data_IF_167890803337
#
_entry.id   IF_167890803337
#
_cell.length_a   1.000
_cell.length_b   1.000
_cell.length_c   1.000
_cell.angle_alpha   90.00
_cell.angle_beta   90.00
_cell.angle_gamma   90.00
#
_symmetry.space_group_name_H-M   'P 1'
#
loop_
_entity.id
_entity.type
_entity.pdbx_description
1 polymer ?
#
# COMPACT_ATOMS: atom_id res chain seq x y z
N UNK A 1 -5.08 -6.71 -14.66
CA UNK A 1 -4.71 -7.76 -13.19
C UNK A 1 -5.55 -8.15 -12.32
N UNK A 2 -6.07 -8.92 -11.72
CA UNK A 2 -7.36 -9.30 -10.64
C UNK A 2 -6.14 -9.43 -9.93
N UNK A 3 -5.83 -9.36 -9.00
CA UNK A 3 -4.98 -9.58 -7.54
C UNK A 3 -5.97 -9.65 -6.34
N UNK A 4 -5.54 -10.81 -5.68
CA UNK A 4 -6.15 -10.97 -3.86
C UNK A 4 -5.05 -10.91 -3.07
N UNK A 5 -4.86 -9.22 -2.12
CA UNK A 5 -4.16 -9.09 -1.19
C UNK A 5 -4.58 -9.52 0.61
N UNK A 6 -3.98 -9.68 1.01
CA UNK A 6 -4.02 -9.94 2.42
C UNK A 6 -2.94 -8.90 3.28
N UNK A 7 -3.05 -7.80 3.51
CA UNK A 7 -2.70 -6.52 4.38
C UNK A 7 -2.67 -6.22 5.82
N UNK A 8 -1.42 -6.00 6.19
CA UNK A 8 -1.59 -5.32 7.63
C UNK A 8 -0.81 -3.97 7.16
N UNK A 9 -0.70 -2.67 7.77
CA UNK A 9 -0.43 -1.83 7.84
C UNK A 9 0.07 -1.30 9.39
N UNK A 10 1.13 -0.82 10.11
CA UNK A 10 1.82 -0.21 11.02
C UNK A 10 2.49 1.00 11.19
N UNK A 11 1.78 1.71 12.00
CA UNK A 11 2.66 3.05 12.22
C UNK A 11 4.06 2.49 13.37
N UNK A 12 5.16 2.86 12.74
CA UNK A 12 6.10 2.97 13.43
C UNK A 12 7.21 4.36 13.55
N UNK A 13 8.12 4.09 14.24
CA UNK A 13 8.92 5.54 14.50
C UNK A 13 10.21 5.27 13.39
N UNK A 14 10.67 4.18 13.74
CA UNK A 14 12.04 3.96 13.01
C UNK A 14 11.89 2.64 12.47
N UNK A 15 12.83 2.61 11.04
CA UNK A 15 12.52 1.43 9.83
C UNK A 15 13.85 0.45 10.46
N UNK A 16 14.65 0.63 10.53
CA UNK A 16 15.92 -0.31 11.48
C UNK A 16 15.66 -1.08 11.91
N UNK A 17 14.91 -1.15 13.36
CA UNK A 17 14.64 -2.21 14.06
C UNK A 17 13.83 -3.74 13.09
N UNK A 18 12.90 -3.10 12.47
CA UNK A 18 12.31 -4.19 11.98
C UNK A 18 12.81 -4.33 10.30
N UNK A 19 13.48 -3.77 9.74
CA UNK A 19 14.75 -3.74 8.59
C UNK A 19 15.30 -4.81 9.19
N UNK A 20 16.47 -5.11 10.20
CA UNK A 20 17.00 -5.29 10.48
C UNK A 20 16.81 -7.06 11.11
N UNK A 21 15.52 -7.32 11.29
CA UNK A 21 14.68 -8.39 11.32
C UNK A 21 14.14 -8.93 9.87
N UNK A 22 13.88 -8.21 9.22
CA UNK A 22 13.71 -8.61 7.76
C UNK A 22 14.61 -9.08 7.45
N UNK A 23 15.60 -8.60 7.22
CA UNK A 23 17.32 -9.33 6.54
C UNK A 23 17.42 -10.65 7.40
N UNK A 24 17.44 -10.66 8.32
CA UNK A 24 17.70 -12.25 8.69
C UNK A 24 17.22 -13.27 7.86
N UNK A 25 15.79 -12.95 7.55
CA UNK A 25 15.51 -14.04 5.83
C UNK A 25 15.99 -13.80 5.02
N UNK A 26 17.01 -13.42 4.83
CA UNK A 26 17.73 -13.40 3.26
C UNK A 26 16.49 -12.86 2.27
N UNK A 27 15.27 -11.67 2.06
CA UNK A 27 14.71 -11.55 1.21
C UNK A 27 15.22 -10.70 0.12
N UNK A 28 14.21 -10.62 -1.42
CA UNK A 28 14.95 -9.86 -2.12
C UNK A 28 14.38 -8.48 -2.30
N UNK A 29 15.55 -7.80 -2.13
CA UNK A 29 15.72 -6.29 -2.29
C UNK A 29 15.22 -5.81 -3.78
N UNK A 30 13.98 -4.61 -4.18
CA UNK A 30 13.91 -4.44 -4.97
C UNK A 30 13.90 -2.86 -5.36
N UNK A 31 14.77 -1.97 -4.30
CA UNK A 31 15.00 -1.18 -4.51
C UNK A 31 14.24 -0.25 -3.75
N UNK A 32 14.18 1.49 -3.70
CA UNK A 32 13.45 2.21 -3.43
C UNK A 32 13.08 3.08 -4.54
N UNK A 33 11.15 2.82 -4.03
CA UNK A 33 10.43 4.11 -5.01
C UNK A 33 10.33 5.12 -4.67
N UNK A 34 9.96 6.65 -5.53
CA UNK A 34 9.52 7.41 -5.07
C UNK A 34 7.81 7.44 -5.90
N UNK A 35 6.99 7.67 -5.01
CA UNK A 35 5.82 7.52 -6.11
C UNK A 35 4.66 8.60 -5.30
N UNK A 36 4.09 9.08 -6.24
CA UNK A 36 2.83 10.07 -6.46
C UNK A 36 1.44 9.29 -6.45
N UNK A 37 0.71 8.90 -5.57
CA UNK A 37 -0.56 8.33 -5.32
C UNK A 37 -1.80 9.66 -5.31
N UNK A 38 -1.95 9.76 -6.75
CA UNK A 38 -3.44 10.56 -7.12
C UNK A 38 -4.84 9.95 -6.39
N UNK A 39 -5.11 10.51 -5.67
CA UNK A 39 -6.79 9.53 -5.59
C UNK A 39 -7.98 10.70 -5.93
N UNK A 40 -8.76 10.18 -6.79
CA UNK A 40 -9.92 10.51 -6.83
C UNK A 40 -10.98 10.55 -6.43
N UNK A 41 -11.98 11.42 -6.65
CA UNK A 41 -13.66 11.00 -5.88
C UNK A 41 -14.46 9.73 -6.72
N UNK A 42 -14.07 9.17 -6.07
CA UNK A 42 -14.92 7.49 -6.63
C UNK A 42 -15.49 7.11 -6.19
N UNK A 43 -17.12 6.70 -6.65
CA UNK A 43 -18.27 6.86 -6.27
C UNK A 43 -18.30 5.39 -5.56
N UNK A 44 -17.26 4.61 -5.88
CA UNK A 44 -17.05 3.30 -5.15
C UNK A 44 -15.75 3.11 -5.33
N UNK A 45 -15.63 2.35 -3.55
CA UNK A 45 -13.95 2.04 -3.21
C UNK A 45 -12.83 2.91 -3.69
N UNK A 46 -11.92 2.80 -4.25
CA UNK A 46 -10.77 3.73 -4.02
C UNK A 46 -10.35 3.62 -5.29
N UNK A 47 -10.01 4.66 -5.86
CA UNK A 47 -9.71 4.85 -7.05
C UNK A 47 -8.29 5.90 -7.44
N UNK A 48 -7.08 5.33 -7.50
CA UNK A 48 -5.87 5.98 -7.55
C UNK A 48 -4.78 5.84 -8.80
N UNK A 49 -4.51 7.10 -9.32
CA UNK A 49 -3.27 6.81 -10.10
C UNK A 49 -2.02 6.78 -9.63
N UNK A 50 -1.41 6.21 -9.55
CA UNK A 50 0.37 6.03 -8.82
C UNK A 50 0.85 6.36 -9.90
N UNK A 51 2.05 7.70 -9.99
CA UNK A 51 2.92 8.09 -10.64
C UNK A 51 4.34 7.56 -9.58
N UNK A 52 5.45 6.35 -10.61
CA UNK A 52 6.71 6.34 -10.24
C UNK A 52 7.63 6.51 -10.69
N UNK A 53 8.12 8.00 -10.46
CA UNK A 53 9.78 8.35 -10.47
C UNK A 53 10.52 7.60 -11.38
N UNK A 54 10.29 7.68 -12.89
CA UNK A 54 11.69 6.92 -13.57
C UNK A 54 10.64 5.68 -13.99
N UNK A 55 9.80 5.11 -13.24
CA UNK A 55 9.02 3.82 -13.91
C UNK A 55 7.93 3.90 -14.40
N UNK A 56 7.23 2.40 -15.00
CA UNK A 56 5.71 2.60 -15.63
C UNK A 56 4.70 2.96 -14.39
N UNK A 57 3.60 3.80 -14.56
CA UNK A 57 2.56 4.30 -13.71
C UNK A 57 1.87 3.32 -13.75
N UNK A 58 0.89 3.23 -13.17
CA UNK A 58 -0.57 2.69 -12.61
C UNK A 58 -1.41 3.41 -11.65
N UNK A 59 -2.93 2.64 -12.72
CA UNK A 59 -4.28 2.97 -12.10
C UNK A 59 -4.50 1.68 -11.71
N UNK A 60 -4.93 2.12 -10.51
CA UNK A 60 -5.68 1.17 -9.36
C UNK A 60 -6.78 1.37 -9.04
N UNK A 61 -7.88 0.35 -9.08
CA UNK A 61 -8.78 0.48 -8.61
C UNK A 61 -8.75 -0.69 -7.51
N UNK A 62 -9.30 -0.61 -6.11
CA UNK A 62 -9.63 -1.47 -5.13
C UNK A 62 -10.74 -0.65 -4.47
N UNK A 63 -11.32 -2.27 -3.53
CA UNK A 63 -12.03 -2.30 -2.11
C UNK A 63 -11.18 -3.02 -1.19
N UNK A 64 -11.53 -2.16 -0.23
CA UNK A 64 -10.62 -2.40 1.10
C UNK A 64 -11.33 -2.16 2.71
N UNK A 65 -11.95 -3.09 3.10
CA UNK A 65 -12.56 -2.51 4.63
C UNK A 65 -11.64 -1.95 5.83
N UNK A 66 -12.37 -1.21 6.39
CA UNK A 66 -11.20 -0.44 7.40
C UNK A 66 -11.03 -0.98 8.72
N UNK A 67 -10.99 -2.59 8.98
CA UNK A 67 -10.87 -3.19 10.00
C UNK A 67 -9.46 -3.27 10.30
N UNK A 68 -9.54 -3.63 11.85
CA UNK A 68 -7.71 -3.82 12.67
C UNK A 68 -7.81 -5.21 12.29
N UNK A 69 -5.89 -5.16 12.38
CA UNK A 69 -5.28 -6.95 11.53
C UNK A 69 -5.00 -6.42 10.52
N UNK A 70 -4.95 -7.81 9.97
CA UNK A 70 -5.05 -8.06 8.54
C UNK A 70 -6.00 -8.36 7.85
N UNK A 71 -6.07 -7.57 6.74
CA UNK A 71 -7.24 -7.15 5.83
C UNK A 71 -7.35 -7.48 4.22
N UNK A 72 -8.41 -8.02 3.68
CA UNK A 72 -8.60 -8.63 2.63
C UNK A 72 -8.97 -7.04 1.61
N UNK A 73 -7.69 -7.33 0.35
CA UNK A 73 -8.41 -5.97 -0.75
C UNK A 73 -8.52 -6.93 -2.14
N UNK A 74 -9.22 -6.57 -2.73
CA UNK A 74 -9.76 -6.79 -4.14
C UNK A 74 -8.99 -5.71 -4.83
N UNK A 75 -8.17 -6.25 -6.00
CA UNK A 75 -7.64 -4.83 -6.56
C UNK A 75 -7.55 -5.22 -7.87
N UNK A 76 -7.78 -4.32 -8.69
CA UNK A 76 -7.60 -4.35 -10.23
C UNK A 76 -6.24 -3.15 -10.54
N UNK A 77 -5.52 -3.81 -10.96
CA UNK A 77 -4.36 -3.07 -11.23
C UNK A 77 -4.25 -3.18 -12.67
N UNK A 78 -4.11 -1.74 -13.42
CA UNK A 78 -4.26 -1.61 -14.60
C UNK A 78 -2.60 -0.40 -15.07
N UNK A 79 -1.46 -1.67 -15.74
CA UNK A 79 -0.52 -0.74 -15.97
C UNK A 79 -0.53 -0.15 -17.56
N UNK A 80 0.21 1.07 -16.99
CA UNK A 80 0.34 2.35 -17.99
C UNK A 80 1.67 3.27 -17.82
N UNK A 81 1.96 3.47 -19.60
CA UNK A 81 3.03 4.08 -19.74
C UNK A 81 2.59 5.58 -19.50
N UNK A 82 3.75 5.97 -18.80
CA UNK A 82 3.58 7.54 -18.24
C UNK A 82 3.32 8.26 -19.00
N UNK A 83 2.05 9.02 -19.10
CA UNK A 83 1.21 9.99 -19.46
C UNK A 83 0.55 10.75 -18.94
N UNK A 84 0.30 12.19 -19.07
CA UNK A 84 -0.26 13.18 -17.96
C UNK A 84 -1.69 13.05 -18.33
N UNK A 85 -2.28 12.34 -19.90
CA UNK A 85 -3.57 12.82 -20.31
C UNK A 85 -4.53 11.71 -19.64
N UNK A 86 -4.07 10.70 -18.90
CA UNK A 86 -4.95 10.15 -18.03
C UNK A 86 -5.38 10.66 -16.80
N UNK A 87 -4.34 11.91 -16.02
CA UNK A 87 -4.53 12.10 -14.66
C UNK A 87 -5.33 13.22 -15.29
N UNK A 88 -5.14 13.80 -16.51
CA UNK A 88 -5.91 14.88 -16.84
C UNK A 88 -7.79 14.85 -16.71
N UNK A 89 -7.84 13.36 -17.69
CA UNK A 89 -9.05 12.86 -17.76
C UNK A 89 -9.86 12.94 -16.49
N UNK A 90 -9.13 12.23 -15.43
CA UNK A 90 -9.67 11.68 -14.23
C UNK A 90 -10.11 12.52 -13.50
N UNK A 91 -9.01 13.69 -13.27
CA UNK A 91 -9.04 14.77 -12.65
C UNK A 91 -10.17 15.54 -13.00
N UNK A 92 -10.40 15.72 -14.50
CA UNK A 92 -11.38 16.49 -15.04
C UNK A 92 -13.35 15.47 -14.59
N UNK A 93 -13.09 14.29 -14.91
CA UNK A 93 -14.18 13.89 -14.65
C UNK A 93 -15.04 13.64 -13.09
N UNK A 94 -13.54 12.94 -11.97
CA UNK A 94 -14.28 12.36 -11.06
C UNK A 94 -13.22 13.87 -9.66
N UNK A 95 -12.93 15.11 -10.19
CA UNK A 95 -11.81 15.95 -9.46
C UNK A 95 -11.07 14.68 -8.22
N UNK A 96 -9.91 15.53 -7.99
CA UNK A 96 -9.01 14.66 -7.01
C UNK A 96 -9.07 15.04 -5.81
N UNK A 97 -9.62 13.61 -5.01
CA UNK A 97 -9.72 13.55 -3.49
C UNK A 97 -8.55 14.23 -2.96
N UNK A 98 -7.31 13.85 -3.06
CA UNK A 98 -5.67 13.53 -2.22
C UNK A 98 -4.53 13.25 -2.81
N UNK A 99 -3.57 13.82 -2.97
CA UNK A 99 -2.25 13.34 -3.06
C UNK A 99 -1.61 12.81 -2.25
N UNK A 100 -0.90 11.97 -2.48
CA UNK A 100 0.03 11.28 -1.19
C UNK A 100 1.15 11.01 -1.98
N UNK A 101 2.31 12.07 -1.59
CA UNK A 101 3.94 11.51 -1.89
C UNK A 101 4.57 11.04 -0.61
N UNK A 102 5.02 9.63 -1.05
CA UNK A 102 6.02 8.68 -0.41
C UNK A 102 7.20 8.11 -1.12
N UNK A 103 8.01 8.01 -0.61
CA UNK A 103 9.00 7.21 -0.55
C UNK A 103 9.13 5.37 -0.25
N UNK A 104 9.21 4.85 -0.96
CA UNK A 104 8.55 3.29 -0.16
C UNK A 104 10.07 2.33 -0.63
N UNK A 105 10.52 1.72 0.06
CA UNK A 105 11.55 0.85 0.17
C UNK A 105 10.92 -0.17 0.09
N UNK A 106 11.46 -1.57 -0.99
CA UNK A 106 10.30 -2.76 -1.42
C UNK A 106 11.64 -3.94 -1.07
N UNK A 107 10.94 -4.85 -0.30
CA UNK A 107 11.60 -6.26 -0.17
C UNK A 107 10.16 -7.11 -0.25
N UNK A 108 10.95 -8.13 -0.72
CA UNK A 108 9.86 -9.70 -0.82
C UNK A 108 10.33 -11.09 -0.36
N UNK A 109 9.68 -11.85 -0.15
CA UNK A 109 9.87 -13.19 0.21
C UNK A 109 8.68 -14.03 -0.85
N UNK A 110 9.09 -15.09 -1.28
CA UNK A 110 8.09 -15.05 -2.18
C UNK A 110 6.84 -14.99 -2.58
N UNK A 111 5.78 -14.66 -2.19
CA UNK A 111 4.47 -13.95 -2.99
C UNK A 111 4.10 -12.60 -1.68
N UNK A 112 5.38 -12.57 -0.69
CA UNK A 112 5.08 -11.76 -0.15
C UNK A 112 5.85 -10.11 -0.12
N UNK A 113 5.36 -9.34 0.18
CA UNK A 113 5.79 -8.02 0.03
C UNK A 113 5.89 -7.47 1.01
N UNK A 114 7.30 -6.49 1.33
CA UNK A 114 7.23 -6.02 2.44
C UNK A 114 7.36 -4.52 2.05
N UNK A 115 6.79 -3.00 2.64
CA UNK A 115 7.17 -1.99 2.32
C UNK A 115 7.14 -1.09 3.49
N UNK A 116 8.43 -0.63 3.52
CA UNK A 116 8.84 0.80 4.52
C UNK A 116 8.65 2.06 3.72
N UNK A 117 7.54 2.56 4.24
CA UNK A 117 7.23 3.96 3.75
C UNK A 117 7.32 5.26 4.66
N UNK A 118 8.04 6.47 3.85
CA UNK A 118 7.92 7.38 4.35
C UNK A 118 7.36 7.86 3.51
N UNK A 119 5.69 8.92 4.08
CA UNK A 119 4.81 9.39 3.57
C UNK A 119 5.01 10.75 4.38
N UNK A 120 4.56 11.62 2.89
CA UNK A 120 4.61 13.16 3.60
C UNK A 120 3.52 13.85 4.21
N UNK A 121 3.30 14.23 5.51
CA UNK A 121 2.72 14.62 5.89
C UNK A 121 1.99 13.51 7.15
N UNK A 122 1.97 12.36 6.63
CA UNK A 122 1.82 10.87 7.78
C UNK A 122 2.84 10.35 8.52
N UNK A 123 4.10 10.68 8.17
CA UNK A 123 5.50 10.14 8.79
C UNK A 123 5.92 8.69 8.00
N UNK A 124 6.21 7.46 9.09
CA UNK A 124 6.70 6.18 8.66
C UNK A 124 5.72 5.15 8.93
N UNK A 125 5.60 4.01 8.17
CA UNK A 125 5.15 3.31 8.23
C UNK A 125 5.62 1.82 7.29
N UNK A 126 5.10 0.65 7.93
CA UNK A 126 5.42 -0.64 7.35
C UNK A 126 4.40 -1.43 6.69
N UNK A 127 4.13 -1.44 5.78
CA UNK A 127 3.01 -2.48 5.16
C UNK A 127 3.88 -3.82 4.89
N UNK A 128 2.87 -5.09 5.05
CA UNK A 128 2.88 -6.32 4.60
C UNK A 128 1.80 -6.73 3.59
N UNK A 129 2.46 -7.19 2.55
CA UNK A 129 1.21 -7.34 1.48
C UNK A 129 1.64 -9.21 0.94
N UNK A 130 0.47 -9.73 1.49
CA UNK A 130 0.42 -11.34 0.72
C UNK A 130 -0.64 -11.55 -0.35
N UNK A 131 0.47 -12.17 -1.07
CA UNK A 131 -0.08 -10.97 -2.75
C UNK A 131 -0.58 -12.11 -3.05
N UNK A 132 -1.57 -12.98 -4.31
CA UNK A 132 -2.13 -13.86 -4.87
C UNK A 132 -2.10 -13.10 -6.48
N UNK A 133 -1.56 -13.54 -7.23
CA UNK A 133 -1.65 -13.03 -9.00
C UNK A 133 -2.35 -13.96 -9.77
N UNK A 134 -1.93 -15.09 -9.66
CA UNK A 134 -2.24 -16.62 -9.97
C UNK A 134 -3.72 -17.22 -9.73
N UNK A 135 -3.55 -16.89 -8.67
CA UNK A 135 -5.33 -17.71 -8.24
C UNK A 135 -5.07 -19.18 -7.84
N UNK A 136 -3.47 -18.84 -6.92
CA UNK A 136 -2.75 -19.95 -6.13
C UNK A 136 -3.07 -19.99 -4.78
N UNK A 137 -3.45 -19.53 -4.06
CA UNK A 137 -3.75 -19.50 -2.61
C UNK A 137 -4.98 -19.05 -2.24
N UNK A 138 -5.40 -19.79 -1.28
CA UNK A 138 -6.73 -19.20 -0.57
C UNK A 138 -6.91 -18.19 0.25
N UNK A 139 -7.52 -17.24 0.35
CA UNK A 139 -7.85 -16.09 1.19
C UNK A 139 -7.35 -16.22 2.44
N UNK A 140 -7.62 -17.44 3.30
CA UNK A 140 -6.86 -18.44 4.70
C UNK A 140 -5.61 -18.22 4.25
N UNK A 141 -4.84 -18.63 3.29
CA UNK A 141 -3.55 -18.63 3.40
C UNK A 141 -2.55 -17.74 3.46
N UNK A 142 -3.32 -17.04 2.73
CA UNK A 142 -2.44 -15.31 2.48
C UNK A 142 -2.68 -14.60 3.82
N UNK A 143 -3.92 -15.15 4.81
CA UNK A 143 -3.98 -14.31 5.80
C UNK A 143 -3.03 -15.13 7.00
N UNK A 144 -2.83 -16.04 6.78
CA UNK A 144 -1.78 -17.12 7.53
C UNK A 144 -0.36 -16.24 6.98
N UNK A 145 -0.16 -16.14 6.50
CA UNK A 145 1.15 -14.97 5.93
C UNK A 145 1.83 -13.93 6.56
N UNK A 146 0.35 -13.28 6.34
CA UNK A 146 0.21 -12.09 6.90
C UNK A 146 0.43 -12.07 7.87
N UNK A 147 -0.40 -12.58 8.94
CA UNK A 147 -0.36 -12.79 10.58
C UNK A 147 1.06 -13.27 11.24
N UNK A 148 1.74 -14.05 10.46
CA UNK A 148 2.80 -14.88 10.62
C UNK A 148 3.91 -13.63 11.03
N UNK A 149 3.72 -12.50 9.66
CA UNK A 149 4.83 -11.06 9.41
C UNK A 149 4.10 -10.30 10.45
N UNK A 150 3.27 -10.15 10.82
CA UNK A 150 2.64 -9.34 11.88
C UNK A 150 3.53 -10.18 13.65
N UNK A 151 3.09 -11.30 13.88
CA UNK A 151 3.58 -11.79 15.00
C UNK A 151 5.15 -11.62 14.92
N UNK A 152 5.59 -11.82 13.89
CA UNK A 152 7.43 -11.96 13.78
C UNK A 152 7.72 -10.82 13.85
N UNK A 153 7.32 -9.31 13.20
CA UNK A 153 7.84 -8.15 13.81
C UNK A 153 7.26 -7.43 15.23
N UNK A 154 6.56 -8.47 15.64
CA UNK A 154 6.33 -7.92 17.13
C UNK A 154 5.33 -6.72 17.21
N UNK A 155 4.38 -6.61 15.68
CA UNK A 155 3.55 -5.29 15.74
C UNK A 155 2.66 -5.27 17.33
N UNK A 156 2.46 -4.04 17.90
CA UNK A 156 1.90 -4.08 18.60
C UNK A 156 0.51 -3.39 18.02
N UNK A 157 -0.87 -3.59 18.79
CA UNK A 157 -2.16 -3.29 18.51
C UNK A 157 -2.03 -1.45 18.55
N UNK A 158 -1.85 -0.98 19.23
CA UNK A 158 -1.47 0.71 18.63
C UNK A 158 -0.61 1.16 17.82
N UNK A 159 0.32 -0.02 16.99
CA UNK A 159 0.80 0.25 15.77
C UNK A 159 0.01 0.15 14.69
N UNK A 160 -1.31 -0.29 15.03
CA UNK A 160 -1.64 -1.15 13.32
C UNK A 160 -2.83 -0.05 13.46
N UNK A 161 -2.55 0.44 11.85
CA UNK A 161 -3.23 1.32 10.68
C UNK A 161 -4.20 0.58 10.35
N UNK A 162 -5.43 1.39 10.56
CA UNK A 162 -6.61 0.56 10.02
C UNK A 162 -7.03 1.52 8.58
N UNK A 163 -6.39 2.95 8.37
CA UNK A 163 -6.76 3.39 7.59
C UNK A 163 -5.99 3.37 6.39
N UNK A 164 -6.72 3.86 5.12
CA UNK A 164 -5.43 4.56 3.52
C UNK A 164 -4.79 5.22 4.29
N UNK A 165 -3.43 5.53 3.59
CA UNK A 165 -2.98 6.92 3.61
C UNK A 165 -3.55 8.12 3.03
N UNK A 166 -4.35 7.63 2.11
CA UNK A 166 -5.47 8.78 1.57
C UNK A 166 -6.68 9.30 2.36
N UNK A 167 -7.45 8.11 3.28
CA UNK A 167 -8.37 8.56 4.58
C UNK A 167 -7.53 9.29 5.62
N UNK A 168 -6.21 8.65 5.89
CA UNK A 168 -5.13 9.87 7.00
C UNK A 168 -5.06 11.20 6.68
N UNK A 169 -5.13 11.18 5.38
CA UNK A 169 -4.52 12.80 5.43
C UNK A 169 -5.75 13.64 5.54
N UNK A 170 -7.01 12.72 4.81
CA UNK A 170 -8.12 13.42 4.71
C UNK A 170 -8.59 13.84 5.91
N UNK A 171 -8.58 12.86 7.13
CA UNK A 171 -8.83 13.13 8.71
C UNK A 171 -8.03 14.47 9.09
N UNK A 172 -6.63 14.69 8.50
CA UNK A 172 -6.05 15.54 8.56
C UNK A 172 -6.73 17.09 8.45
N UNK A 173 -7.42 16.78 7.30
CA UNK A 173 -7.87 18.36 6.93
C UNK A 173 -9.29 18.72 7.15
N UNK A 174 -9.44 17.64 7.84
CA UNK A 174 -11.29 18.13 8.26
C UNK A 174 -10.99 18.66 10.13
N UNK A 175 -9.66 18.81 10.65
CA UNK A 175 -9.34 18.79 11.76
C UNK A 175 -8.54 20.21 12.11
N UNK A 176 -8.58 20.91 10.68
CA UNK A 176 -7.66 22.44 10.91
C UNK A 176 -8.87 23.16 10.54
#
# INVERSE_FOLDING_TARGET
MKIKNFEFKARVQEFEKYENLLLKLNPVDYGIDHQIDTYFNAKKGRLKLREIIGKESKLIDYNRENVHGSKKSDILLYKHEMNDTLKHILSNQMGVKVIVDKKRKIYGIENVKFHFDTVQDLGTFIEVEAIDETESFTLEQLKKQCDFYYDYFGIEQQQVEKLSYSDLLNCKVEKL
#
